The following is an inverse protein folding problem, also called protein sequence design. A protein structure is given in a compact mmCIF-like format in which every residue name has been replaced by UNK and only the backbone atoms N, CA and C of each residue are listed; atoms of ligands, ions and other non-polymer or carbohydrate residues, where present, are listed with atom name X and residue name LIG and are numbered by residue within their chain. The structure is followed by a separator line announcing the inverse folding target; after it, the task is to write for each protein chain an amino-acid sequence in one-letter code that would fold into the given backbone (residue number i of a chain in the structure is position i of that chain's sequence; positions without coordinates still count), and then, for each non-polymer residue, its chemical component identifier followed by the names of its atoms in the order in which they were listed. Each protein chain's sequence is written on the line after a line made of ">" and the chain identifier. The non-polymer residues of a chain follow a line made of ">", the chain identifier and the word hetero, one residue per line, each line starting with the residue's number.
data_IF_687673531811
#
_entry.id   IF_687673531811
#
_cell.length_a   1.000
_cell.length_b   1.000
_cell.length_c   1.000
_cell.angle_alpha   90.00
_cell.angle_beta   90.00
_cell.angle_gamma   90.00
#
_symmetry.space_group_name_H-M   'P 1'
#
loop_
_entity.id
_entity.type
_entity.pdbx_description
1 polymer ?
#
# COMPACT_ATOMS: atom_id res chain seq x y z
N UNK A 1 20.49 -1.97 31.20
CA UNK A 1 20.78 -0.22 30.81
C UNK A 1 22.00 -0.80 30.09
N UNK A 2 21.74 -0.60 28.89
CA UNK A 2 22.84 -0.69 27.59
C UNK A 2 23.29 0.47 27.01
N UNK A 3 24.61 1.15 27.62
CA UNK A 3 25.03 2.64 27.55
C UNK A 3 25.40 2.73 25.65
N UNK A 4 24.66 3.66 25.14
CA UNK A 4 25.54 3.91 23.63
C UNK A 4 26.58 4.71 23.73
N UNK A 5 27.54 4.55 23.25
CA UNK A 5 28.64 4.94 22.35
C UNK A 5 28.71 6.53 22.08
N UNK A 6 29.51 7.33 22.91
CA UNK A 6 29.53 8.80 23.08
C UNK A 6 30.77 8.96 21.45
N UNK A 7 29.55 9.38 20.41
CA UNK A 7 30.33 10.30 19.29
C UNK A 7 30.09 11.55 19.08
N UNK A 8 31.25 11.94 19.38
CA UNK A 8 31.68 13.69 19.27
C UNK A 8 31.86 14.04 18.02
N UNK A 9 30.99 14.68 17.77
CA UNK A 9 31.06 15.84 16.45
C UNK A 9 31.78 17.17 16.70
N UNK A 10 32.89 16.93 15.90
CA UNK A 10 33.29 17.95 15.77
C UNK A 10 33.56 18.79 14.45
N UNK A 11 32.74 19.58 14.00
CA UNK A 11 32.60 19.59 12.52
C UNK A 11 32.74 21.35 12.39
N UNK A 12 33.14 22.06 12.36
CA UNK A 12 33.65 23.25 11.55
C UNK A 12 33.32 23.94 10.46
N UNK A 13 32.71 24.36 9.86
CA UNK A 13 32.36 25.08 8.61
C UNK A 13 31.44 24.50 8.16
N UNK A 14 29.81 24.46 7.58
CA UNK A 14 28.79 24.64 6.49
C UNK A 14 28.64 23.07 6.04
N UNK A 15 26.94 23.16 6.69
CA UNK A 15 26.30 22.60 6.13
C UNK A 15 24.72 22.41 6.79
N UNK A 16 23.66 23.00 5.83
CA UNK A 16 22.64 23.05 6.57
C UNK A 16 22.17 21.91 6.71
N UNK A 17 21.12 21.10 8.06
CA UNK A 17 20.98 19.86 8.49
C UNK A 17 20.43 19.37 7.53
N UNK A 18 20.94 18.16 6.80
CA UNK A 18 20.56 17.05 5.72
C UNK A 18 19.18 16.62 7.14
N UNK A 19 17.93 17.33 6.95
CA UNK A 19 16.89 16.11 7.23
C UNK A 19 17.04 14.75 6.41
N UNK A 20 16.96 14.05 8.39
CA UNK A 20 17.11 12.57 8.07
C UNK A 20 15.33 12.59 7.05
N UNK A 21 15.03 12.23 6.12
CA UNK A 21 14.25 12.07 5.47
C UNK A 21 14.14 10.39 5.54
N UNK A 22 13.48 9.50 6.64
CA UNK A 22 12.82 8.57 6.26
C UNK A 22 11.35 8.38 5.24
N UNK A 23 11.67 8.48 4.31
CA UNK A 23 11.05 8.04 3.28
C UNK A 23 10.33 6.68 3.49
N UNK A 24 9.03 6.46 4.10
CA UNK A 24 8.39 5.21 4.23
C UNK A 24 7.37 5.93 2.50
N UNK A 25 8.31 5.63 1.44
CA UNK A 25 7.67 5.93 -0.10
C UNK A 25 6.77 4.54 -0.15
N UNK A 26 5.46 5.01 0.27
CA UNK A 26 4.36 3.56 -0.17
C UNK A 26 3.98 4.06 -1.27
N UNK A 27 3.79 2.42 -1.98
CA UNK A 27 3.20 1.94 -3.60
C UNK A 27 1.77 1.93 -3.34
N UNK A 28 1.30 3.06 -4.54
CA UNK A 28 -0.15 2.73 -4.33
C UNK A 28 -0.56 2.53 -5.84
N UNK A 29 -1.58 1.29 -5.90
CA UNK A 29 -2.12 1.29 -7.45
C UNK A 29 -3.50 0.93 -7.46
N UNK A 30 -3.88 1.58 -8.57
CA UNK A 30 -5.36 1.93 -8.09
C UNK A 30 -6.29 0.72 -9.39
N UNK A 31 -6.76 0.32 -9.12
CA UNK A 31 -7.74 -0.67 -9.87
C UNK A 31 -9.36 -0.41 -10.10
N UNK A 32 -9.62 -0.69 -11.65
CA UNK A 32 -11.34 -0.78 -11.40
C UNK A 32 -11.88 -2.32 -11.05
N UNK A 33 -12.98 -2.14 -10.48
CA UNK A 33 -13.36 -3.68 -10.07
C UNK A 33 -14.89 -3.62 -10.18
N UNK A 34 -15.45 -4.61 -10.42
CA UNK A 34 -17.05 -5.34 -10.79
C UNK A 34 -17.84 -5.09 -9.38
N UNK A 35 -16.95 -4.43 -8.38
CA UNK A 35 -17.37 -4.68 -7.20
C UNK A 35 -18.25 -4.10 -7.17
N UNK A 36 -20.24 -4.23 -6.52
CA UNK A 36 -21.35 -3.73 -6.57
C UNK A 36 -21.98 -3.26 -5.18
N UNK A 37 -20.95 -4.05 -4.04
CA UNK A 37 -21.79 -3.97 -2.59
C UNK A 37 -20.69 -4.48 -2.11
N UNK A 38 -20.51 -3.65 -0.21
CA UNK A 38 -19.93 -3.53 0.71
C UNK A 38 -19.40 -5.33 1.01
N UNK A 39 -20.27 -6.55 0.83
CA UNK A 39 -19.95 -7.61 0.89
C UNK A 39 -19.25 -8.07 0.10
N UNK A 40 -19.00 -8.23 -1.32
CA UNK A 40 -17.91 -8.14 -2.04
C UNK A 40 -16.64 -7.65 -1.98
N UNK A 41 -16.84 -6.20 -1.33
CA UNK A 41 -15.68 -5.06 -0.51
C UNK A 41 -15.27 -6.21 0.36
N UNK A 42 -15.52 -6.41 1.31
CA UNK A 42 -15.39 -6.95 2.78
C UNK A 42 -14.61 -8.32 2.40
N UNK A 43 -15.18 -9.25 1.37
CA UNK A 43 -14.61 -10.45 1.29
C UNK A 43 -13.48 -10.40 0.29
N UNK A 44 -13.28 -9.41 -0.51
CA UNK A 44 -12.13 -9.20 -1.06
C UNK A 44 -11.02 -8.56 -0.59
N UNK A 45 -11.27 -7.88 0.52
CA UNK A 45 -10.49 -7.15 1.77
C UNK A 45 -9.94 -8.49 2.76
N UNK A 46 -10.84 -9.03 3.19
CA UNK A 46 -10.40 -10.28 4.25
C UNK A 46 -9.58 -11.18 3.74
N UNK A 47 -9.83 -12.11 2.29
CA UNK A 47 -8.52 -12.34 1.36
C UNK A 47 -7.51 -11.57 1.26
N UNK A 48 -6.75 -10.56 0.70
CA UNK A 48 -6.44 -10.13 0.18
C UNK A 48 -5.15 -9.64 1.96
N UNK A 49 -5.79 -9.07 3.08
CA UNK A 49 -5.48 -8.43 4.05
C UNK A 49 -4.58 -9.99 4.63
N UNK A 50 -5.57 -11.43 4.83
CA UNK A 50 -4.97 -12.96 5.07
C UNK A 50 -3.36 -13.26 4.36
N UNK A 51 -3.29 -12.68 3.15
CA UNK A 51 -1.54 -12.70 2.36
C UNK A 51 -0.90 -12.05 2.43
N UNK A 52 -1.65 -10.76 2.68
CA UNK A 52 -1.00 -9.47 2.65
C UNK A 52 -1.07 -8.61 3.98
N UNK A 53 -0.63 -8.94 4.97
CA UNK A 53 -1.38 -8.23 5.86
C UNK A 53 -0.54 -6.54 6.49
N UNK A 54 -0.02 -6.22 5.46
CA UNK A 54 0.43 -4.80 5.37
C UNK A 54 0.24 -4.07 4.28
N UNK A 55 -0.30 -4.30 3.27
CA UNK A 55 -1.48 -3.81 2.82
C UNK A 55 -2.13 -2.86 3.46
N UNK A 56 -2.59 -1.74 2.52
CA UNK A 56 -3.92 -0.79 3.19
C UNK A 56 -5.16 -0.83 2.11
N UNK A 57 -5.90 -1.36 2.33
CA UNK A 57 -7.18 -1.63 0.73
C UNK A 57 -8.39 -0.30 1.41
N UNK A 58 -8.66 0.10 0.26
CA UNK A 58 -9.82 1.04 0.13
C UNK A 58 -10.71 0.91 -1.00
N UNK A 59 -11.87 1.02 -0.73
CA UNK A 59 -12.71 0.76 -1.71
C UNK A 59 -13.74 2.07 -1.84
N UNK A 60 -13.83 2.46 -3.14
CA UNK A 60 -14.28 4.03 -3.64
C UNK A 60 -15.47 3.57 -4.42
N UNK A 61 -16.93 3.22 -3.37
CA UNK A 61 -18.08 2.47 -4.29
C UNK A 61 -19.10 3.27 -4.09
N UNK A 62 -18.79 5.03 -4.44
CA UNK A 62 -19.71 6.00 -3.97
C UNK A 62 -20.33 6.74 -5.42
N UNK A 63 -18.63 6.54 -6.14
CA UNK A 63 -18.86 6.95 -7.75
C UNK A 63 -19.23 5.54 -8.51
N UNK A 64 -19.73 5.96 -9.71
CA UNK A 64 -19.77 4.65 -10.94
C UNK A 64 -18.68 3.93 -11.19
N UNK A 65 -17.33 4.52 -11.02
CA UNK A 65 -15.97 4.24 -11.40
C UNK A 65 -15.75 2.96 -10.67
N UNK A 66 -16.30 2.63 -9.34
CA UNK A 66 -16.29 0.93 -8.66
C UNK A 66 -14.30 0.81 -8.05
N UNK A 67 -13.79 2.03 -7.99
CA UNK A 67 -12.23 1.92 -7.61
C UNK A 67 -11.90 1.17 -6.42
N UNK A 68 -10.88 0.04 -6.64
CA UNK A 68 -10.03 -0.21 -5.42
C UNK A 68 -8.65 0.25 -5.38
N UNK A 69 -8.34 0.79 -4.47
CA UNK A 69 -7.02 1.57 -4.15
C UNK A 69 -6.30 0.27 -3.38
N UNK A 70 -5.08 0.11 -3.73
CA UNK A 70 -4.30 -0.48 -2.42
C UNK A 70 -2.70 -0.11 -3.00
N UNK A 71 -2.37 0.04 -1.37
CA UNK A 71 -1.36 1.00 -0.78
C UNK A 71 -0.21 -0.13 -0.11
N UNK A 72 1.14 0.07 0.02
CA UNK A 72 1.84 -1.59 0.47
C UNK A 72 2.70 -0.31 0.67
N UNK A 73 3.73 -0.68 1.60
CA UNK A 73 5.64 -0.23 2.19
C UNK A 73 6.50 -1.15 0.98
N UNK A 74 5.56 -2.32 0.88
CA UNK A 74 6.56 -3.56 -0.42
C UNK A 74 6.31 -3.16 -1.68
N UNK A 75 6.81 -3.65 -2.45
CA UNK A 75 6.25 -4.17 -4.19
C UNK A 75 5.16 -4.86 -3.86
N UNK A 76 4.03 -4.16 -4.92
CA UNK A 76 2.88 -4.79 -4.93
C UNK A 76 3.09 -6.14 -6.12
N UNK A 77 2.57 -7.04 -5.48
CA UNK A 77 2.65 -8.59 -6.01
C UNK A 77 1.28 -8.23 -7.09
N UNK A 78 0.83 -7.68 -8.52
CA UNK A 78 -0.29 -7.51 -9.00
C UNK A 78 -0.62 -8.56 -9.40
N UNK A 79 0.18 -9.43 -9.94
CA UNK A 79 -0.50 -10.47 -10.18
C UNK A 79 -0.70 -11.78 -9.28
N UNK A 80 -0.57 -11.92 -8.03
CA UNK A 80 -1.15 -12.72 -7.16
C UNK A 80 -2.67 -11.74 -6.38
N UNK A 81 -2.84 -10.47 -6.51
CA UNK A 81 -3.46 -9.62 -6.33
C UNK A 81 -4.59 -9.86 -7.38
N UNK A 82 -4.10 -9.70 -8.38
CA UNK A 82 -5.38 -10.40 -9.74
C UNK A 82 -5.88 -11.51 -9.57
N UNK A 83 -5.15 -12.80 -9.56
CA UNK A 83 -5.70 -13.79 -8.91
C UNK A 83 -6.42 -14.40 -7.67
N UNK A 84 -5.91 -13.65 -6.52
CA UNK A 84 -6.70 -13.89 -5.85
C UNK A 84 -7.88 -12.99 -6.13
N UNK A 85 -8.40 -11.65 -6.25
CA UNK A 85 -9.74 -11.18 -6.84
C UNK A 85 -10.37 -12.10 -7.75
N UNK A 86 -10.12 -13.02 -8.71
CA UNK A 86 -10.34 -13.52 -9.91
C UNK A 86 -10.79 -15.07 -8.66
N UNK A 87 -10.25 -15.48 -8.01
CA UNK A 87 -11.05 -16.85 -7.28
C UNK A 87 -12.09 -16.69 -6.76
N UNK A 88 -12.07 -15.40 -6.47
CA UNK A 88 -14.01 -15.22 -5.85
C UNK A 88 -14.97 -14.19 -6.45
N UNK A 89 -14.91 -14.33 -7.90
CA UNK A 89 -15.64 -14.23 -8.75
C UNK A 89 -15.20 -12.19 -9.25
N UNK A 90 -14.57 -11.71 -8.41
CA UNK A 90 -14.02 -10.38 -8.92
C UNK A 90 -13.08 -10.17 -9.53
N UNK A 91 -13.35 -9.19 -10.70
CA UNK A 91 -12.37 -8.71 -11.75
C UNK A 91 -12.04 -7.65 -11.34
N UNK A 92 -10.69 -7.21 -10.79
CA UNK A 92 -10.00 -6.35 -10.82
C UNK A 92 -9.02 -5.76 -12.79
N UNK A 93 -8.77 -4.70 -12.59
CA UNK A 93 -8.20 -3.69 -13.87
C UNK A 93 -7.26 -2.73 -13.00
N UNK A 94 -6.06 -2.80 -13.44
CA UNK A 94 -5.21 -1.52 -13.20
C UNK A 94 -5.04 -0.24 -14.10
N UNK A 95 -5.74 0.76 -13.50
CA UNK A 95 -5.93 1.64 -13.93
C UNK A 95 -4.68 2.67 -14.10
N UNK A 96 -4.08 2.35 -15.63
CA UNK A 96 -2.67 3.51 -15.59
C UNK A 96 -3.05 4.36 -16.78
N UNK A 97 -2.57 5.68 -15.97
CA UNK A 97 -2.41 7.31 -16.53
C UNK A 97 -2.27 6.96 -18.12
#
# INVERSE_FOLDING_TARGET
>A
MLQLPDIRLEITGKKKPKQVMSYNSRKAEIYRTNIADENQARQLKERLLSFFPTMRICFDLEDCDNILKIESTNDLEKVQIEAHAKTIGIHIQPLED
#
